data_IF_039948660388
#
_entry.id   IF_039948660388
#
_cell.length_a   1.000
_cell.length_b   1.000
_cell.length_c   1.000
_cell.angle_alpha   90.00
_cell.angle_beta   90.00
_cell.angle_gamma   90.00
#
_symmetry.space_group_name_H-M   'P 1'
#
loop_
_entity.id
_entity.type
_entity.pdbx_description
1 polymer ?
#
# COMPACT_ATOMS: atom_id res chain seq x y z
N UNK A 1 18.82 1.83 -0.27
CA UNK A 1 18.98 0.91 -1.54
C UNK A 1 19.16 1.64 -2.81
N UNK A 2 19.44 1.27 -3.81
CA UNK A 2 19.58 1.67 -5.23
C UNK A 2 18.67 1.59 -6.45
N UNK A 3 18.13 3.04 -6.43
CA UNK A 3 17.36 2.94 -7.53
C UNK A 3 18.01 2.38 -9.45
N UNK A 4 17.20 1.08 -9.69
CA UNK A 4 17.47 0.22 -10.46
C UNK A 4 17.80 0.87 -11.81
N UNK A 5 16.86 2.15 -12.26
CA UNK A 5 16.71 3.06 -13.12
C UNK A 5 17.69 4.27 -13.78
N UNK A 6 17.80 4.79 -12.55
CA UNK A 6 18.51 5.92 -12.28
C UNK A 6 20.08 5.89 -12.09
N UNK A 7 20.47 4.44 -11.09
CA UNK A 7 21.51 4.49 -10.32
C UNK A 7 21.58 5.39 -8.54
N UNK A 8 20.52 6.38 -8.32
CA UNK A 8 20.89 7.29 -7.57
C UNK A 8 20.10 6.50 -5.95
N UNK A 9 20.72 6.65 -4.83
CA UNK A 9 20.45 6.47 -3.38
C UNK A 9 19.52 7.46 -2.79
N UNK A 10 19.36 8.15 -3.35
CA UNK A 10 18.09 9.30 -2.89
C UNK A 10 16.86 8.72 -2.60
N UNK A 11 16.95 7.94 -2.11
CA UNK A 11 15.27 6.90 -2.13
C UNK A 11 14.71 7.24 -0.57
N UNK A 12 13.26 7.97 -0.63
CA UNK A 12 12.17 8.01 0.60
C UNK A 12 11.69 6.72 0.51
N UNK A 13 11.77 6.19 1.82
CA UNK A 13 11.14 5.04 2.41
C UNK A 13 10.07 4.88 3.19
N UNK A 14 9.11 4.07 2.80
CA UNK A 14 7.97 3.96 3.56
C UNK A 14 6.78 5.00 3.16
N UNK A 15 6.68 5.70 2.31
CA UNK A 15 5.71 6.60 1.94
C UNK A 15 4.23 5.92 1.77
N UNK A 16 3.27 6.12 2.88
CA UNK A 16 2.16 6.17 3.24
C UNK A 16 1.30 6.06 2.39
N UNK A 17 0.49 5.41 1.04
CA UNK A 17 -0.59 5.64 0.66
C UNK A 17 -2.19 6.64 1.10
N UNK A 18 -2.55 7.56 1.12
CA UNK A 18 -3.40 8.32 1.39
C UNK A 18 -4.52 9.15 0.66
N UNK A 19 -5.96 9.20 1.27
CA UNK A 19 -7.02 9.90 0.28
C UNK A 19 -7.34 11.33 0.87
N UNK A 20 -7.38 12.28 0.07
CA UNK A 20 -7.45 13.42 0.71
C UNK A 20 -8.96 13.94 0.80
N UNK A 21 -9.62 13.32 0.07
CA UNK A 21 -11.01 14.27 -0.43
C UNK A 21 -12.02 13.18 0.47
N UNK A 22 -11.90 12.19 0.89
CA UNK A 22 -13.01 11.15 1.40
C UNK A 22 -11.83 10.36 2.32
N UNK A 23 -12.95 10.43 3.29
CA UNK A 23 -12.21 10.06 4.69
C UNK A 23 -11.79 8.06 4.09
N UNK A 24 -10.83 7.86 4.55
CA UNK A 24 -10.42 6.16 4.05
C UNK A 24 -9.20 6.45 3.52
N UNK A 25 -8.42 4.93 3.81
CA UNK A 25 -6.96 4.82 3.34
C UNK A 25 -7.66 3.90 1.82
N UNK A 26 -6.15 4.10 1.17
CA UNK A 26 -6.13 3.73 -0.61
C UNK A 26 -5.20 2.22 0.01
N UNK A 27 -6.24 1.23 -0.40
CA UNK A 27 -4.72 -0.04 -0.17
C UNK A 27 -5.57 -1.18 -0.60
N UNK A 28 -5.19 -2.23 -0.33
CA UNK A 28 -5.55 -3.54 -0.72
C UNK A 28 -6.72 -4.21 -0.09
N UNK A 29 -7.92 -4.58 -0.57
CA UNK A 29 -8.75 -4.81 -0.11
C UNK A 29 -8.81 -6.46 0.34
N UNK A 30 -9.35 -6.72 1.53
CA UNK A 30 -9.70 -8.18 2.29
C UNK A 30 -11.27 -7.98 2.84
N UNK A 31 -11.47 -9.39 2.73
CA UNK A 31 -12.41 -10.06 3.79
C UNK A 31 -12.16 -10.09 4.79
N UNK A 32 -13.45 -9.47 6.08
CA UNK A 32 -12.81 -9.27 7.19
C UNK A 32 -14.42 -9.88 7.87
N UNK A 33 -13.96 -10.59 9.08
CA UNK A 33 -15.43 -11.10 9.89
C UNK A 33 -15.06 -10.58 11.16
N UNK A 34 -16.02 -10.29 11.81
CA UNK A 34 -15.83 -9.85 13.47
C UNK A 34 -17.17 -10.05 13.74
N UNK A 35 -17.31 -11.55 14.25
CA UNK A 35 -18.33 -12.34 14.54
C UNK A 35 -19.27 -12.73 13.19
N UNK A 36 -20.49 -12.51 13.30
CA UNK A 36 -21.58 -12.82 12.49
C UNK A 36 -21.27 -11.37 11.08
N UNK A 37 -20.89 -10.82 11.62
CA UNK A 37 -20.61 -9.42 10.29
C UNK A 37 -19.31 -10.06 9.50
N UNK A 38 -19.92 -9.90 7.89
CA UNK A 38 -19.29 -10.16 6.56
C UNK A 38 -18.70 -8.62 6.93
N UNK A 39 -17.49 -7.89 6.71
CA UNK A 39 -17.30 -6.20 5.82
C UNK A 39 -15.79 -6.72 5.03
N UNK A 40 -15.55 -5.39 4.08
CA UNK A 40 -14.30 -5.51 3.45
C UNK A 40 -14.01 -4.06 4.12
N UNK A 41 -12.47 -4.86 4.48
CA UNK A 41 -11.44 -3.75 5.05
C UNK A 41 -10.69 -3.68 3.69
N UNK A 42 -10.08 -2.29 3.81
CA UNK A 42 -8.66 -2.01 3.14
C UNK A 42 -7.11 -2.23 4.06
N UNK A 43 -6.31 -2.52 3.50
CA UNK A 43 -5.05 -2.82 3.92
C UNK A 43 -4.14 -1.48 3.77
N UNK A 44 -3.80 -0.78 4.75
CA UNK A 44 -2.82 0.16 4.47
C UNK A 44 -1.27 -0.03 3.73
N UNK A 45 -0.98 0.52 2.50
CA UNK A 45 0.10 0.26 1.63
C UNK A 45 1.16 1.40 1.81
N UNK A 46 2.23 0.81 1.33
CA UNK A 46 3.02 2.01 1.62
C UNK A 46 4.33 1.91 0.38
N UNK A 47 5.15 2.58 0.35
CA UNK A 47 6.10 2.32 -0.92
C UNK A 47 7.45 3.34 -0.66
N UNK A 48 8.42 3.19 -2.00
CA UNK A 48 9.62 3.45 -1.46
C UNK A 48 9.93 4.28 -2.71
N UNK A 49 9.85 5.70 -2.62
CA UNK A 49 10.34 6.38 -4.09
C UNK A 49 11.50 7.17 -4.30
N UNK A 50 12.13 6.83 -5.80
CA UNK A 50 13.00 7.54 -5.50
C UNK A 50 13.14 9.31 -5.70
N UNK A 51 13.77 9.98 -4.95
CA UNK A 51 13.44 11.14 -5.24
C UNK A 51 14.13 11.81 -6.35
N UNK A 52 14.99 11.31 -7.40
CA UNK A 52 15.61 12.00 -8.67
C UNK A 52 14.54 11.64 -9.59
N UNK A 53 14.49 10.48 -9.82
CA UNK A 53 13.74 9.94 -11.48
C UNK A 53 12.08 10.19 -10.78
N UNK A 54 11.85 9.50 -9.64
CA UNK A 54 10.58 9.73 -9.40
C UNK A 54 9.82 8.38 -9.78
N UNK A 55 10.75 7.19 -9.88
CA UNK A 55 10.10 6.05 -9.91
C UNK A 55 9.99 5.12 -8.21
N UNK A 56 9.10 4.81 -8.36
CA UNK A 56 8.45 3.39 -7.09
C UNK A 56 9.03 2.32 -6.94
N UNK A 57 9.67 2.13 -6.11
CA UNK A 57 11.01 1.30 -6.19
C UNK A 57 10.34 -0.47 -5.23
N UNK A 58 9.06 -0.31 -4.89
CA UNK A 58 8.52 -1.03 -4.20
C UNK A 58 7.52 -0.61 -3.19
N UNK A 59 6.35 -1.35 -3.65
CA UNK A 59 4.52 -0.88 -2.76
C UNK A 59 5.13 -2.52 -1.80
N UNK A 60 4.44 -2.13 -0.46
CA UNK A 60 4.18 -3.36 0.46
C UNK A 60 3.28 -3.15 1.37
N UNK A 61 2.73 -3.95 1.83
CA UNK A 61 2.00 -3.75 3.69
C UNK A 61 2.71 -3.49 4.58
N UNK A 62 2.34 -2.80 5.59
CA UNK A 62 3.04 -2.74 6.73
C UNK A 62 2.03 -3.36 8.29
N UNK A 63 2.96 -4.54 8.37
CA UNK A 63 1.93 -5.33 9.72
C UNK A 63 1.44 -6.63 9.10
N UNK A 64 0.14 -7.44 9.87
CA UNK A 64 -0.35 -8.38 9.37
C UNK A 64 -0.70 -8.90 7.91
N UNK A 65 -0.25 -9.70 6.86
CA UNK A 65 -0.51 -9.96 6.00
C UNK A 65 -1.66 -11.02 5.63
N UNK A 66 -1.67 -12.23 6.92
CA UNK A 66 -2.23 -13.18 6.99
C UNK A 66 -3.89 -12.68 6.59
N UNK A 67 -4.31 -12.33 5.60
CA UNK A 67 -5.58 -12.09 5.04
C UNK A 67 -6.42 -12.43 4.04
N UNK A 68 -7.77 -12.69 4.41
CA UNK A 68 -8.53 -13.25 2.86
C UNK A 68 -8.48 -12.26 1.60
N UNK A 69 -7.73 -11.71 0.82
CA UNK A 69 -7.27 -10.78 0.13
C UNK A 69 -8.67 -10.67 -1.08
N UNK A 70 -8.75 -9.56 -1.47
CA UNK A 70 -10.23 -9.83 -2.15
C UNK A 70 -10.19 -8.70 -3.61
N UNK A 71 -10.64 -9.46 -4.73
CA UNK A 71 -10.33 -8.35 -5.69
C UNK A 71 -12.08 -8.14 -5.93
N UNK A 72 -11.86 -6.70 -5.65
CA UNK A 72 -13.12 -6.11 -5.51
C UNK A 72 -13.52 -6.06 -7.38
N UNK A 73 -14.57 -6.89 -7.49
CA UNK A 73 -15.54 -6.45 -9.18
C UNK A 73 -16.36 -5.32 -8.73
N UNK A 74 -16.26 -4.90 -9.73
CA UNK A 74 -16.92 -3.34 -9.86
C UNK A 74 -18.71 -3.96 -10.05
#
# INVERSE_FOLDING_TARGET
>A
MKCPFCGSERIEEGIAWGQTAEVGNIGLLYKSSVGFIKAVGTAEVYSDLCLNCKTILRTYIKGNTDKDWYHGTE
#
